data_IF_781078474317
#
_entry.id   IF_781078474317
#
_cell.length_a   1.000
_cell.length_b   1.000
_cell.length_c   1.000
_cell.angle_alpha   90.00
_cell.angle_beta   90.00
_cell.angle_gamma   90.00
#
_symmetry.space_group_name_H-M   'P 1'
#
loop_
_entity.id
_entity.type
_entity.pdbx_description
1 polymer ?
#
# COMPACT_ATOMS: atom_id res chain seq x y z
N UNK A 1 -3.20 -15.33 -7.02
CA UNK A 1 -2.61 -16.65 -6.26
C UNK A 1 -3.98 -17.10 -4.98
N UNK A 2 -3.64 -15.97 -4.07
CA UNK A 2 -4.66 -16.26 -2.95
C UNK A 2 -6.34 -15.81 -3.09
N UNK A 3 -6.80 -15.29 -4.63
CA UNK A 3 -8.27 -15.29 -4.63
C UNK A 3 -9.02 -16.59 -5.00
N UNK A 4 -8.03 -17.82 -4.86
CA UNK A 4 -8.31 -19.29 -4.90
C UNK A 4 -7.54 -20.08 -4.03
N UNK A 5 -7.55 -20.84 -2.77
CA UNK A 5 -7.22 -21.60 -1.64
C UNK A 5 -7.89 -22.88 -2.00
N UNK A 6 -7.15 -24.02 -2.27
CA UNK A 6 -7.90 -25.61 -2.55
C UNK A 6 -9.11 -25.37 -3.25
N UNK A 7 -9.58 -24.59 -4.26
CA UNK A 7 -10.47 -24.49 -5.12
C UNK A 7 -11.82 -23.88 -4.57
N UNK A 8 -11.06 -23.16 -3.89
CA UNK A 8 -12.30 -22.11 -2.65
C UNK A 8 -12.15 -20.48 -3.45
N UNK A 9 -12.63 -19.76 -3.65
CA UNK A 9 -12.59 -17.90 -3.83
C UNK A 9 -13.00 -17.50 -2.41
N UNK A 10 -11.52 -16.69 -2.01
CA UNK A 10 -11.54 -16.13 -0.78
C UNK A 10 -11.47 -14.82 -0.83
N UNK A 11 -10.86 -14.24 -2.15
CA UNK A 11 -11.10 -12.82 -1.98
C UNK A 11 -11.81 -12.52 -4.06
N UNK A 12 -12.63 -11.50 -4.12
CA UNK A 12 -13.29 -11.18 -5.59
C UNK A 12 -12.23 -9.77 -5.18
N UNK A 13 -11.34 -9.49 -6.32
CA UNK A 13 -10.50 -8.54 -6.58
C UNK A 13 -11.05 -7.54 -7.61
N UNK A 14 -11.62 -6.39 -7.82
CA UNK A 14 -12.03 -5.24 -8.26
C UNK A 14 -11.62 -4.33 -8.53
N UNK A 15 -10.68 -3.76 -10.07
CA UNK A 15 -9.92 -2.71 -10.41
C UNK A 15 -11.02 -1.01 -10.44
N UNK A 16 -11.14 -0.35 -9.87
CA UNK A 16 -12.02 0.67 -9.72
C UNK A 16 -11.12 1.90 -10.29
N UNK A 17 -11.92 3.02 -11.29
CA UNK A 17 -11.01 4.11 -11.52
C UNK A 17 -12.10 5.26 -11.23
N UNK A 18 -11.98 6.39 -11.01
CA UNK A 18 -13.01 7.79 -10.74
C UNK A 18 -14.59 7.37 -11.78
N UNK A 19 -14.18 7.20 -13.25
CA UNK A 19 -15.33 6.97 -13.93
C UNK A 19 -15.78 6.14 -14.46
N UNK A 20 -15.12 5.01 -13.78
CA UNK A 20 -15.02 3.33 -14.85
C UNK A 20 -14.58 3.16 -15.67
N UNK A 21 -13.77 4.06 -16.08
CA UNK A 21 -12.71 4.08 -17.91
C UNK A 21 -11.26 2.90 -17.54
N UNK A 22 -10.46 2.67 -18.26
CA UNK A 22 -9.50 2.34 -17.82
C UNK A 22 -8.30 3.25 -18.25
N UNK A 23 -7.39 3.28 -17.00
CA UNK A 23 -6.43 4.03 -16.29
C UNK A 23 -4.95 3.62 -17.21
N UNK A 24 -4.28 5.00 -17.74
CA UNK A 24 -2.98 4.44 -18.58
C UNK A 24 -1.90 5.02 -16.74
N UNK A 25 -1.25 3.86 -16.56
CA UNK A 25 -0.29 3.88 -15.81
C UNK A 25 1.20 4.83 -16.08
N UNK A 26 1.84 5.14 -15.24
CA UNK A 26 2.70 5.89 -15.91
C UNK A 26 3.74 5.69 -16.83
N UNK A 27 4.11 3.76 -16.19
CA UNK A 27 4.70 3.45 -17.60
C UNK A 27 4.75 2.77 -18.55
N UNK A 28 3.23 3.64 -19.01
CA UNK A 28 2.13 3.19 -20.10
C UNK A 28 1.12 1.88 -20.17
N UNK A 29 1.26 1.04 -19.10
CA UNK A 29 0.77 0.19 -19.46
C UNK A 29 -1.32 0.29 -19.03
N UNK A 30 -1.74 -0.17 -20.08
CA UNK A 30 -3.12 0.50 -19.62
C UNK A 30 -3.91 -0.77 -18.58
N UNK A 31 -4.36 -0.57 -17.92
CA UNK A 31 -5.44 -1.48 -16.67
C UNK A 31 -7.08 -1.07 -17.07
N UNK A 32 -7.31 -1.69 -17.19
CA UNK A 32 -8.78 -1.76 -17.44
C UNK A 32 -9.57 -1.86 -16.14
N UNK A 33 -10.35 -1.28 -16.21
CA UNK A 33 -11.46 -0.84 -14.79
C UNK A 33 -12.59 -1.96 -14.76
N UNK A 34 -13.04 -2.40 -14.20
CA UNK A 34 -14.15 -3.24 -13.20
C UNK A 34 -15.21 -2.37 -12.68
N UNK A 35 -15.09 -0.95 -12.54
CA UNK A 35 -16.40 0.48 -12.48
C UNK A 35 -15.93 1.40 -11.76
N UNK A 36 -16.54 1.92 -11.56
CA UNK A 36 -16.29 3.32 -11.28
C UNK A 36 -15.80 3.81 -9.43
N UNK A 37 -15.24 4.45 -8.79
CA UNK A 37 -15.11 4.32 -7.58
C UNK A 37 -16.48 4.35 -6.93
N UNK A 38 -17.29 4.82 -7.39
CA UNK A 38 -19.07 4.95 -6.70
C UNK A 38 -19.21 3.71 -6.21
N UNK A 39 -19.22 2.72 -7.47
CA UNK A 39 -19.19 1.00 -7.77
C UNK A 39 -18.42 0.19 -6.24
N UNK A 40 -17.41 1.12 -5.79
CA UNK A 40 -16.58 0.42 -4.60
C UNK A 40 -17.27 0.59 -3.17
N UNK A 41 -18.25 0.86 -2.90
CA UNK A 41 -18.97 1.25 -1.57
C UNK A 41 -19.71 0.36 -1.19
N UNK A 42 -19.58 -0.93 -1.69
CA UNK A 42 -20.05 -2.82 -1.40
C UNK A 42 -19.24 -3.14 -1.25
N UNK A 43 -17.35 -3.04 -1.28
CA UNK A 43 -16.40 -3.80 -1.61
C UNK A 43 -15.88 -3.83 -0.02
N UNK A 44 -15.62 -4.68 0.89
CA UNK A 44 -15.03 -5.18 2.12
C UNK A 44 -13.71 -4.23 2.35
N UNK A 45 -12.67 -4.36 1.80
CA UNK A 45 -11.67 -3.67 1.48
C UNK A 45 -11.86 -2.27 0.35
N UNK A 46 -11.14 -1.19 0.27
CA UNK A 46 -10.51 -0.72 -0.83
C UNK A 46 -9.02 0.08 -0.53
N UNK A 47 -8.25 -0.81 -1.32
CA UNK A 47 -7.09 -0.57 -1.14
C UNK A 47 -6.62 0.92 -2.02
N UNK A 48 -5.68 2.02 -1.96
CA UNK A 48 -5.15 2.92 -2.65
C UNK A 48 -4.01 3.10 -2.94
N UNK A 49 -3.62 2.33 -4.33
CA UNK A 49 -1.96 2.18 -4.87
C UNK A 49 -1.08 3.89 -4.68
N UNK A 50 0.14 3.67 -4.03
CA UNK A 50 0.72 4.57 -4.76
C UNK A 50 0.57 5.24 -6.84
N UNK A 51 1.77 5.80 -6.23
CA UNK A 51 2.54 6.06 -7.94
C UNK A 51 2.79 7.81 -8.12
N UNK A 52 3.15 8.51 -8.98
CA UNK A 52 3.35 9.57 -9.54
C UNK A 52 2.26 10.24 -9.51
N UNK A 53 1.24 9.80 -9.92
CA UNK A 53 -0.52 10.54 -9.96
C UNK A 53 -1.11 10.60 -8.60
N UNK A 54 -0.40 10.52 -7.61
CA UNK A 54 -1.02 10.41 -6.21
C UNK A 54 -1.47 11.62 -5.57
N UNK A 55 -0.78 12.71 -5.86
CA UNK A 55 -1.06 14.08 -5.55
C UNK A 55 -2.28 14.38 -6.44
N UNK A 56 -2.98 14.21 -7.21
CA UNK A 56 -3.75 14.49 -8.44
C UNK A 56 -4.90 13.50 -7.26
N UNK A 57 -4.61 12.55 -7.32
CA UNK A 57 -5.93 11.99 -6.58
C UNK A 57 -5.95 12.03 -5.31
N UNK A 58 -4.67 12.07 -4.73
CA UNK A 58 -5.32 12.78 -3.36
C UNK A 58 -5.98 14.32 -3.10
N UNK A 59 -5.55 15.27 -4.59
CA UNK A 59 -6.35 16.63 -4.24
C UNK A 59 -7.70 15.95 -4.88
N UNK A 60 -8.66 15.05 -5.43
CA UNK A 60 -9.72 15.16 -5.94
C UNK A 60 -10.64 15.02 -4.68
N UNK A 61 -11.59 16.11 -4.74
CA UNK A 61 -12.48 15.86 -3.67
C UNK A 61 -13.78 14.69 -3.50
N UNK A 62 -13.65 14.11 -4.82
CA UNK A 62 -14.57 12.82 -4.90
C UNK A 62 -13.96 11.60 -4.31
N UNK A 63 -12.87 11.51 -4.20
CA UNK A 63 -11.81 10.62 -3.55
C UNK A 63 -11.86 10.50 -1.84
N UNK A 64 -11.67 12.03 -1.44
CA UNK A 64 -11.37 12.37 -0.42
C UNK A 64 -13.11 12.28 0.60
N UNK A 65 -14.22 12.54 -0.22
CA UNK A 65 -15.33 12.21 0.45
C UNK A 65 -15.51 10.88 0.11
N UNK A 66 -15.37 9.99 -0.48
CA UNK A 66 -15.15 8.51 -0.81
C UNK A 66 -15.03 7.61 0.96
N UNK A 67 -13.18 8.51 0.60
CA UNK A 67 -12.66 7.92 2.21
C UNK A 67 -13.26 8.24 3.01
N UNK A 68 -13.63 9.66 3.43
CA UNK A 68 -14.40 9.91 4.53
C UNK A 68 -15.41 8.90 4.91
N UNK A 69 -16.36 8.90 3.82
CA UNK A 69 -17.68 8.29 4.14
C UNK A 69 -17.13 6.66 4.54
N UNK A 70 -16.56 5.91 3.75
CA UNK A 70 -16.32 4.74 4.40
C UNK A 70 -15.63 4.59 5.35
N UNK A 71 -14.64 5.49 6.09
CA UNK A 71 -14.61 5.16 7.50
C UNK A 71 -15.64 5.75 8.71
N UNK A 72 -16.47 6.60 7.85
CA UNK A 72 -17.51 7.34 8.72
C UNK A 72 -18.32 5.93 9.26
N UNK A 73 -18.63 4.62 8.49
CA UNK A 73 -19.73 3.73 8.37
C UNK A 73 -19.01 2.77 8.99
N UNK A 74 -19.67 2.10 10.24
CA UNK A 74 -19.73 1.16 11.25
C UNK A 74 -19.17 -0.03 9.87
N UNK A 75 -19.07 -1.04 10.73
CA UNK A 75 -18.18 -2.57 10.01
C UNK A 75 -16.90 -2.58 10.19
N UNK A 76 -16.45 -3.39 9.23
CA UNK A 76 -15.13 -4.16 9.55
C UNK A 76 -14.24 -4.00 8.08
N UNK A 77 -15.26 -2.73 7.16
CA UNK A 77 -14.60 -2.64 6.08
C UNK A 77 -13.38 -1.74 6.15
N UNK A 78 -12.12 -2.14 5.58
CA UNK A 78 -10.94 -1.68 5.62
C UNK A 78 -10.46 -0.35 4.52
N UNK A 79 -9.50 0.35 5.06
CA UNK A 79 -8.80 1.21 4.23
C UNK A 79 -7.27 0.51 4.37
N UNK A 80 -6.63 0.94 2.95
CA UNK A 80 -5.50 0.26 3.10
C UNK A 80 -4.91 0.85 1.86
N UNK A 81 -3.77 1.55 1.74
CA UNK A 81 -2.95 2.20 1.15
C UNK A 81 -1.45 1.68 0.88
N UNK A 82 -0.91 1.32 -0.28
CA UNK A 82 0.74 1.05 -0.03
C UNK A 82 1.64 2.49 -1.06
N UNK A 83 2.89 2.33 -0.06
CA UNK A 83 3.47 3.04 -0.96
C UNK A 83 2.74 5.20 -0.30
N UNK A 84 3.00 5.67 -1.51
CA UNK A 84 2.28 7.24 -1.42
C UNK A 84 0.92 7.40 -0.90
N UNK A 85 0.24 6.07 -1.33
CA UNK A 85 -1.50 6.01 -1.55
C UNK A 85 -1.75 6.55 -0.13
N UNK A 86 -0.71 6.44 1.28
CA UNK A 86 -0.98 7.06 2.47
C UNK A 86 -1.67 8.79 2.67
N UNK A 87 -1.11 9.16 1.48
CA UNK A 87 -1.51 10.79 1.62
C UNK A 87 -2.53 11.13 0.80
N UNK A 88 -3.65 10.08 0.17
CA UNK A 88 -4.60 9.92 -0.25
C UNK A 88 -5.60 9.96 0.94
N UNK A 89 -5.52 9.17 1.90
CA UNK A 89 -6.10 8.88 3.37
C UNK A 89 -5.50 9.83 4.23
N UNK A 90 -4.47 10.20 4.19
CA UNK A 90 -3.70 11.57 5.18
C UNK A 90 -5.19 12.83 4.33
N UNK A 91 -4.53 13.11 3.33
CA UNK A 91 -6.14 14.61 2.49
C UNK A 91 -7.05 14.34 3.14
N UNK A 92 -7.57 13.22 2.72
CA UNK A 92 -9.25 13.12 3.36
C UNK A 92 -9.35 12.83 5.04
N UNK A 93 -8.53 13.14 5.61
CA UNK A 93 -8.72 13.41 6.94
C UNK A 93 -8.58 12.46 7.79
N UNK A 94 -8.74 10.87 7.01
CA UNK A 94 -8.92 9.52 8.11
C UNK A 94 -7.64 8.86 8.75
N UNK A 95 -6.82 9.79 8.64
CA UNK A 95 -5.49 9.05 9.31
C UNK A 95 -5.47 9.85 10.47
N UNK A 96 -5.78 11.03 11.02
CA UNK A 96 -6.33 12.40 11.86
C UNK A 96 -5.63 11.19 13.43
N UNK A 97 -4.93 11.42 14.23
CA UNK A 97 -4.54 10.60 15.65
C UNK A 97 -4.53 9.42 15.63
N UNK A 98 -3.65 8.86 14.22
CA UNK A 98 -3.84 7.74 13.71
C UNK A 98 -1.81 7.28 13.49
N UNK A 99 -1.59 6.20 13.60
CA UNK A 99 -0.33 5.72 13.50
C UNK A 99 -0.06 5.33 11.90
N UNK A 100 0.76 5.81 10.81
CA UNK A 100 0.96 5.64 9.35
C UNK A 100 2.06 5.66 9.15
N UNK A 101 2.05 4.60 8.30
CA UNK A 101 3.55 4.42 7.08
C UNK A 101 3.25 5.09 5.76
N UNK A 102 4.63 5.31 5.26
CA UNK A 102 4.45 6.02 3.96
C UNK A 102 5.75 5.88 3.01
N UNK A 103 5.92 5.41 1.91
CA UNK A 103 7.17 5.77 1.40
C UNK A 103 7.89 6.41 1.87
N UNK A 104 9.43 6.90 2.17
CA UNK A 104 10.61 7.23 2.83
C UNK A 104 10.56 8.37 2.15
N UNK A 105 10.73 8.85 0.87
CA UNK A 105 10.52 9.83 0.00
C UNK A 105 9.42 11.03 -0.06
N UNK A 106 8.78 10.42 0.46
CA UNK A 106 7.42 11.41 0.91
C UNK A 106 7.51 12.04 2.39
N UNK A 107 8.73 11.72 2.51
CA UNK A 107 9.21 12.49 3.91
C UNK A 107 8.80 14.34 3.72
N UNK A 108 9.19 14.83 2.80
CA UNK A 108 9.24 16.51 2.79
C UNK A 108 7.87 16.85 3.09
N UNK A 109 7.08 16.13 2.59
CA UNK A 109 5.38 15.95 2.47
C UNK A 109 4.51 16.20 3.57
N UNK A 110 4.97 15.36 4.27
CA UNK A 110 4.19 14.92 5.54
C UNK A 110 4.23 16.13 7.01
N UNK A 111 5.10 16.63 6.74
CA UNK A 111 4.42 18.02 7.51
C UNK A 111 3.34 18.93 7.21
N UNK A 112 2.72 18.42 6.25
CA UNK A 112 1.61 19.19 6.06
C UNK A 112 0.30 18.59 5.95
N UNK A 113 0.62 17.07 7.64
CA UNK A 113 -0.25 16.74 8.04
C UNK A 113 0.31 16.34 9.44
N UNK A 114 0.48 17.64 10.48
CA UNK A 114 0.78 17.19 11.68
C UNK A 114 0.03 16.26 12.71
N UNK A 115 -1.02 15.87 12.25
CA UNK A 115 -1.96 15.01 13.22
C UNK A 115 -2.17 13.60 12.92
N UNK A 116 -0.54 13.51 12.06
CA UNK A 116 -0.90 11.94 11.52
C UNK A 116 0.30 11.84 12.26
N UNK A 117 0.75 10.36 13.10
CA UNK A 117 1.87 10.04 13.54
C UNK A 117 2.33 8.58 12.80
N UNK A 118 3.53 9.73 12.47
CA UNK A 118 3.89 9.42 10.79
C UNK A 118 5.07 8.40 11.29
N UNK A 119 4.96 6.98 10.90
CA UNK A 119 6.11 5.73 11.30
C UNK A 119 6.84 5.60 10.16
N UNK A 120 8.13 6.43 9.87
CA UNK A 120 8.21 5.98 8.28
C UNK A 120 9.58 4.73 8.09
N UNK A 121 10.27 4.15 9.33
CA UNK A 121 10.82 3.49 9.75
C UNK A 121 10.02 1.87 9.06
N UNK A 122 8.95 1.68 9.50
CA UNK A 122 7.67 0.54 9.44
C UNK A 122 7.49 0.33 8.49
N UNK A 123 7.61 -0.87 8.02
CA UNK A 123 7.51 -1.26 6.67
C UNK A 123 5.81 -1.48 5.98
N UNK A 124 4.93 -1.65 7.29
CA UNK A 124 3.66 -1.40 7.15
C UNK A 124 3.37 -1.18 8.68
N UNK A 125 1.72 -0.79 8.79
CA UNK A 125 1.21 -0.69 10.17
C UNK A 125 -0.48 -0.62 9.75
N UNK A 126 -1.21 -1.76 10.66
CA UNK A 126 -2.46 -2.43 10.65
C UNK A 126 -2.65 -1.85 12.44
N UNK A 127 -3.69 -0.79 11.68
CA UNK A 127 -3.70 -0.19 13.23
C UNK A 127 -5.49 -0.18 12.64
N UNK A 128 -6.73 -0.61 13.59
CA UNK A 128 -7.83 -0.30 13.56
C UNK A 128 -8.52 -1.30 11.83
N UNK A 129 -9.10 -0.27 11.52
CA UNK A 129 -9.58 -0.40 9.88
C UNK A 129 -8.54 0.33 9.22
N UNK A 130 -7.06 1.05 9.37
CA UNK A 130 -6.45 1.47 8.59
C UNK A 130 -5.10 0.82 8.49
N UNK A 131 -4.66 0.66 7.47
CA UNK A 131 -3.53 0.01 7.02
C UNK A 131 -2.69 0.54 6.03
N UNK A 132 -1.42 0.70 6.56
CA UNK A 132 -0.54 1.54 5.09
C UNK A 132 0.57 0.51 5.20
N UNK A 133 1.45 1.41 4.33
CA UNK A 133 2.81 0.39 3.81
C UNK A 133 3.56 1.50 3.13
N UNK A 134 4.97 0.83 3.29
CA UNK A 134 6.04 2.01 2.98
C UNK A 134 6.08 1.91 1.40
N UNK A 135 6.62 0.88 0.95
CA UNK A 135 7.04 0.71 -0.67
C UNK A 135 6.25 0.03 -1.29
N UNK A 136 6.46 -0.78 -2.60
CA UNK A 136 6.17 -1.39 -3.37
C UNK A 136 5.77 -2.91 -3.00
N UNK A 137 7.17 -3.52 -2.14
CA UNK A 137 7.82 -4.94 -1.62
C UNK A 137 7.11 -4.89 -0.52
N UNK A 138 7.07 -3.92 0.85
CA UNK A 138 6.42 -3.89 1.65
C UNK A 138 4.81 -3.64 1.57
N UNK A 139 4.27 -3.44 0.76
CA UNK A 139 3.24 -3.79 0.17
C UNK A 139 2.72 -5.64 -0.26
N UNK A 140 3.88 -6.28 -0.45
CA UNK A 140 3.39 -7.31 -0.53
C UNK A 140 3.85 -8.12 1.61
N UNK A 141 4.45 -7.56 2.02
CA UNK A 141 4.51 -7.65 3.06
C UNK A 141 3.35 -7.32 3.86
N UNK A 142 2.34 -6.24 3.87
CA UNK A 142 1.14 -6.05 4.35
C UNK A 142 0.05 -6.61 3.55
N UNK A 143 0.16 -7.36 2.34
CA UNK A 143 -0.96 -8.34 2.08
C UNK A 143 -0.72 -9.71 2.40
N UNK A 144 0.37 -10.19 3.14
CA UNK A 144 0.64 -11.42 3.46
C UNK A 144 0.30 -11.35 4.90
N UNK A 145 0.58 -10.10 5.66
CA UNK A 145 -0.05 -10.11 6.63
C UNK A 145 -1.66 -10.10 6.83
N UNK A 146 -2.38 -9.42 5.85
CA UNK A 146 -3.60 -8.91 5.74
C UNK A 146 -4.40 -10.96 5.57
N UNK A 147 -3.81 -11.62 4.54
CA UNK A 147 -4.30 -12.85 4.24
C UNK A 147 -3.80 -13.50 5.50
N UNK A 148 -2.61 -13.18 6.34
CA UNK A 148 -3.06 -14.23 7.41
C UNK A 148 -3.91 -14.01 8.92
N UNK A 149 -3.90 -12.49 8.65
CA UNK A 149 -5.28 -12.28 9.21
C UNK A 149 -6.62 -13.26 9.01
N UNK A 150 -7.01 -12.82 7.73
CA UNK A 150 -8.33 -13.37 7.16
C UNK A 150 -8.52 -14.61 7.12
N UNK A 151 -7.27 -15.36 6.88
CA UNK A 151 -7.36 -16.90 6.09
C UNK A 151 -6.51 -18.08 6.76
N UNK A 152 -5.37 -16.90 8.54
CA UNK A 152 -4.72 -18.11 8.74
C UNK A 152 -3.28 -18.36 8.33
N UNK A 153 -2.27 -18.42 9.54
CA UNK A 153 -1.05 -18.82 9.16
C UNK A 153 -0.33 -19.86 8.00
N UNK A 154 -1.30 -20.72 7.60
CA UNK A 154 -0.74 -21.81 6.80
C UNK A 154 -1.37 -21.24 5.24
N UNK A 155 -2.62 -20.66 4.73
CA UNK A 155 -2.32 -19.85 3.93
C UNK A 155 -1.66 -18.85 3.62
N UNK A 156 -1.42 -18.24 4.06
CA UNK A 156 -0.24 -17.09 3.96
C UNK A 156 0.98 -17.75 4.20
N UNK A 157 1.79 -18.67 4.25
CA UNK A 157 2.72 -19.19 4.15
C UNK A 157 3.05 -20.33 2.86
N UNK A 158 1.37 -20.55 2.54
CA UNK A 158 1.99 -21.26 0.87
C UNK A 158 1.92 -19.90 -0.19
N UNK A 159 1.04 -19.07 0.18
CA UNK A 159 1.27 -18.09 -0.79
C UNK A 159 2.82 -17.36 -1.08
N UNK A 160 3.49 -17.14 0.59
CA UNK A 160 4.55 -16.67 0.27
C UNK A 160 5.47 -18.20 -0.40
N UNK A 161 5.27 -19.28 -0.27
CA UNK A 161 5.98 -20.30 -0.74
C UNK A 161 5.83 -20.14 -2.62
N UNK A 162 4.62 -19.78 -2.71
CA UNK A 162 4.17 -19.85 -4.46
C UNK A 162 5.22 -18.55 -4.77
N UNK A 163 4.77 -17.16 -4.16
CA UNK A 163 5.50 -16.29 -4.21
C UNK A 163 7.18 -15.65 -4.14
N UNK A 164 7.45 -16.98 -3.65
CA UNK A 164 9.18 -16.97 -3.21
C UNK A 164 9.15 -16.30 -2.60
N UNK A 165 8.96 -15.45 -1.69
CA UNK A 165 9.25 -14.59 -0.71
C UNK A 165 8.81 -14.70 1.11
N UNK A 166 10.03 -14.15 1.43
CA UNK A 166 9.92 -14.14 2.91
C UNK A 166 8.22 -14.08 3.74
N UNK A 167 7.90 -15.03 4.55
CA UNK A 167 6.87 -14.22 4.96
C UNK A 167 6.54 -13.29 5.75
N UNK A 168 8.13 -13.49 6.89
CA UNK A 168 8.34 -11.80 7.47
C UNK A 168 9.65 -11.38 7.02
N UNK A 169 10.13 -10.13 6.99
CA UNK A 169 10.96 -9.14 6.86
C UNK A 169 11.40 -8.80 8.20
N UNK A 170 12.45 -8.75 8.29
CA UNK A 170 13.41 -8.47 9.64
C UNK A 170 13.89 -6.74 9.41
N UNK A 171 13.26 -5.84 10.21
CA UNK A 171 13.58 -4.70 9.82
C UNK A 171 13.11 -3.28 9.42
N UNK A 172 13.55 -2.14 9.20
CA UNK A 172 12.85 -1.18 9.11
C UNK A 172 13.02 -0.56 7.45
N UNK A 173 12.64 0.32 7.26
CA UNK A 173 12.69 1.18 5.76
C UNK A 173 14.45 1.60 5.92
N UNK A 174 15.22 2.39 6.92
CA UNK A 174 16.17 3.12 7.28
C UNK A 174 17.01 1.83 6.88
N UNK A 175 17.16 0.87 7.58
CA UNK A 175 18.33 -0.49 7.30
C UNK A 175 18.18 -1.09 5.85
N UNK A 176 16.74 -1.05 5.21
CA UNK A 176 17.22 -1.31 3.80
C UNK A 176 18.18 -0.28 3.16
N UNK A 177 17.54 0.73 3.46
CA UNK A 177 18.18 2.09 2.74
C UNK A 177 19.82 2.29 2.77
N UNK A 178 20.31 1.81 3.84
CA UNK A 178 21.85 1.85 4.74
C UNK A 178 22.15 0.88 3.69
N UNK A 179 21.68 -0.44 3.82
CA UNK A 179 22.34 -1.35 3.02
C UNK A 179 22.57 -1.54 1.53
N UNK A 180 21.20 -0.60 0.89
CA UNK A 180 21.30 -0.77 -0.15
C UNK A 180 22.69 0.42 -1.09
N UNK A 181 22.97 1.40 -0.01
CA UNK A 181 23.63 2.44 0.21
C UNK A 181 25.10 1.88 0.00
N UNK A 182 24.92 1.11 1.13
CA UNK A 182 27.07 0.22 1.06
C UNK A 182 27.24 -0.46 0.22
N UNK A 183 25.80 -1.02 -0.33
CA UNK A 183 26.53 -2.21 -1.71
C UNK A 183 26.86 -1.08 -2.79
N UNK A 184 26.69 -0.40 -3.43
CA UNK A 184 26.95 0.79 -4.30
C UNK A 184 28.36 1.26 -4.12
N UNK A 185 28.35 1.71 -2.42
CA UNK A 185 29.65 2.15 -2.62
C UNK A 185 30.89 1.20 -2.58
N UNK A 186 30.76 -0.22 -2.66
CA UNK A 186 32.01 -1.26 -2.72
C UNK A 186 32.09 -1.91 -3.94
N UNK A 187 30.68 -1.48 -4.97
CA UNK A 187 30.66 -1.91 -6.12
C UNK A 187 31.70 -0.68 -7.25
N UNK A 188 31.54 0.86 -6.98
CA UNK A 188 32.73 1.66 -7.01
C UNK A 188 33.52 1.92 -7.02
N UNK A 189 34.34 0.90 -5.75
CA UNK A 189 35.22 0.98 -5.25
C UNK A 189 36.28 -0.33 -6.31
N UNK A 190 35.23 -0.75 -6.98
CA UNK A 190 35.55 -2.51 -7.51
C UNK A 190 35.93 -2.07 -8.63
N UNK A 191 35.36 -1.06 -9.33
CA UNK A 191 35.20 -0.55 -10.79
C UNK A 191 36.44 0.44 -10.74
N UNK A 192 37.04 0.73 -9.99
CA UNK A 192 37.95 2.10 -9.75
C UNK A 192 39.79 0.82 -9.89
N UNK A 193 39.83 -0.32 -9.86
CA UNK A 193 40.51 -1.21 -9.56
C UNK A 193 41.31 -1.87 -11.15
N UNK A 194 40.30 -1.79 -12.34
CA UNK A 194 40.05 -2.46 -13.21
C UNK A 194 40.77 -1.56 -14.49
N UNK A 195 41.80 0.05 -13.68
CA UNK A 195 42.33 0.69 -14.86
C UNK A 195 43.76 1.04 -14.94
#
# INVERSE_FOLDING_TARGET
>A
EVARFKGEKIYQTRFLSLTGCPVTASCGLVLGANGSLADGTLANDLLIPGGAGIDAVAACHEVQEHLRHRQSVPGDSRLISICSGALALAKAGVLKGRSASTHWSRAPQLAAYPDVHWDLDRLFIMEDRLYTSAGVTAGLDLALAVIRADCGGAVALDVARELVVQLRRTGGQSQYATYLSAQFTEDEGLAGNLG
#
